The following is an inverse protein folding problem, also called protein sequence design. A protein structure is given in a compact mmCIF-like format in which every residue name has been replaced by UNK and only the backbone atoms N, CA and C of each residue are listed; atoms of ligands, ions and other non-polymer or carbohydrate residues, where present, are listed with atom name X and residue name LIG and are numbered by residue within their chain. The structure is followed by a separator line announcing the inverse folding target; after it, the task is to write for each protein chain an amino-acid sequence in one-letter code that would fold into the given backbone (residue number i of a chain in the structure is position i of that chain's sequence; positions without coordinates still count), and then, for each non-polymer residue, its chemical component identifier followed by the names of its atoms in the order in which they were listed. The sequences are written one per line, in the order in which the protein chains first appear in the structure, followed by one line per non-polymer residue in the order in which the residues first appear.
data_IF_398141530798
#
_entry.id   IF_398141530798
#
_cell.length_a   1.000
_cell.length_b   1.000
_cell.length_c   1.000
_cell.angle_alpha   90.00
_cell.angle_beta   90.00
_cell.angle_gamma   90.00
#
_symmetry.space_group_name_H-M   'P 1'
#
loop_
_entity.id
_entity.type
_entity.pdbx_description
1 polymer ?
#
# COMPACT_ATOMS: atom_id res chain seq x y z
N UNK A 1 -4.74 8.73 -22.09
CA UNK A 1 -6.00 8.03 -21.91
C UNK A 1 -6.93 9.11 -20.98
N UNK A 2 -7.82 8.62 -20.86
CA UNK A 2 -9.25 9.47 -20.64
C UNK A 2 -9.93 8.48 -19.58
N UNK A 3 -10.38 9.09 -18.33
CA UNK A 3 -11.49 8.39 -17.03
C UNK A 3 -12.69 8.93 -17.51
N UNK A 4 -13.30 8.59 -18.07
CA UNK A 4 -15.24 9.25 -17.95
C UNK A 4 -16.19 8.09 -17.10
N UNK A 5 -16.81 9.14 -16.04
CA UNK A 5 -17.90 8.63 -15.49
C UNK A 5 -19.34 9.36 -15.46
N UNK A 6 -20.11 8.51 -15.83
CA UNK A 6 -21.44 9.54 -15.88
C UNK A 6 -21.63 10.55 -16.96
N UNK A 7 -20.84 10.16 -17.99
CA UNK A 7 -20.41 11.92 -19.28
C UNK A 7 -19.63 12.75 -18.35
N UNK A 8 -19.58 12.93 -17.62
CA UNK A 8 -18.46 13.89 -17.00
C UNK A 8 -17.02 12.87 -17.19
N UNK A 9 -15.86 14.15 -17.41
CA UNK A 9 -14.24 13.18 -17.30
C UNK A 9 -13.29 13.80 -16.13
N UNK A 10 -13.65 12.38 -15.87
CA UNK A 10 -13.06 12.41 -14.24
C UNK A 10 -11.35 12.75 -14.33
N UNK A 11 -11.05 12.21 -15.24
CA UNK A 11 -9.54 12.54 -15.37
C UNK A 11 -8.93 12.48 -16.87
N UNK A 12 -7.77 12.88 -17.51
CA UNK A 12 -7.32 12.89 -18.98
C UNK A 12 -5.71 12.88 -18.30
N UNK A 13 -4.92 12.27 -18.98
CA UNK A 13 -3.25 12.06 -18.85
C UNK A 13 -2.77 10.77 -19.58
N UNK A 14 -1.62 10.29 -18.84
CA UNK A 14 -1.12 9.06 -19.19
C UNK A 14 -1.10 7.96 -17.99
N UNK A 15 -1.05 7.20 -17.73
CA UNK A 15 -1.51 6.12 -16.93
C UNK A 15 0.10 5.93 -15.85
N UNK A 16 0.94 6.80 -16.69
CA UNK A 16 2.07 6.87 -15.72
C UNK A 16 2.09 8.49 -14.91
N UNK A 17 0.97 9.21 -15.25
CA UNK A 17 1.36 10.12 -14.95
C UNK A 17 0.35 10.21 -13.66
N UNK A 18 -1.22 9.69 -13.63
CA UNK A 18 -2.24 8.96 -12.55
C UNK A 18 -1.37 8.27 -11.68
N UNK A 19 -0.13 7.27 -12.04
CA UNK A 19 0.23 6.39 -11.44
C UNK A 19 1.09 7.26 -9.80
N UNK A 20 2.01 8.05 -10.70
CA UNK A 20 2.54 9.07 -9.97
C UNK A 20 1.62 10.25 -8.90
N UNK A 21 0.66 10.78 -9.14
CA UNK A 21 -0.24 11.24 -8.59
C UNK A 21 -0.94 10.74 -7.42
N UNK A 22 -1.18 9.19 -7.65
CA UNK A 22 -2.07 8.29 -6.51
C UNK A 22 -0.47 8.02 -5.52
N UNK A 23 0.78 8.00 -6.19
CA UNK A 23 1.76 7.47 -5.13
C UNK A 23 2.03 7.95 -4.41
N UNK A 24 1.56 9.64 -3.76
CA UNK A 24 1.47 10.17 -2.93
C UNK A 24 1.03 9.20 -1.61
N UNK A 25 0.45 8.53 -2.22
CA UNK A 25 -0.74 8.09 -0.78
C UNK A 25 -0.57 6.59 -0.82
N UNK A 26 0.52 6.00 -1.62
CA UNK A 26 0.91 4.63 -1.83
C UNK A 26 0.96 3.71 -0.57
N UNK A 27 0.21 2.89 -0.59
CA UNK A 27 0.18 1.71 0.37
C UNK A 27 1.30 0.49 -0.09
N UNK A 28 1.77 -0.02 1.23
CA UNK A 28 2.53 -1.29 0.83
C UNK A 28 1.75 -1.83 1.20
N UNK A 29 2.08 -3.20 0.92
CA UNK A 29 1.44 -4.92 1.49
C UNK A 29 2.47 -5.89 1.70
N UNK A 30 2.33 -6.10 3.18
CA UNK A 30 3.41 -6.82 3.52
C UNK A 30 2.96 -8.39 4.05
N UNK A 31 3.41 -9.33 3.65
CA UNK A 31 3.09 -10.89 4.22
C UNK A 31 4.21 -11.29 4.77
N UNK A 32 3.76 -12.55 5.84
CA UNK A 32 4.74 -12.94 7.28
C UNK A 32 4.86 -13.70 7.74
N UNK A 33 5.45 -14.39 8.34
CA UNK A 33 5.40 -15.60 8.83
C UNK A 33 4.33 -15.42 10.14
N UNK A 34 4.22 -14.77 10.76
CA UNK A 34 2.94 -14.36 11.87
C UNK A 34 2.83 -13.35 12.21
N UNK A 35 1.61 -13.41 11.13
CA UNK A 35 0.99 -11.78 11.85
C UNK A 35 0.45 -11.62 12.76
N UNK A 36 0.40 -12.20 13.91
CA UNK A 36 0.14 -11.43 15.26
C UNK A 36 1.01 -11.06 15.69
N UNK A 37 2.57 -11.66 15.83
CA UNK A 37 3.65 -10.54 16.37
C UNK A 37 3.57 -9.06 15.55
N UNK A 38 3.69 -10.03 14.18
CA UNK A 38 4.33 -8.38 13.04
C UNK A 38 3.07 -7.44 13.63
N UNK A 39 2.17 -8.04 13.58
CA UNK A 39 0.46 -6.93 13.59
C UNK A 39 1.28 -5.81 15.02
N UNK A 40 2.23 -6.18 16.18
CA UNK A 40 2.62 -5.47 17.01
C UNK A 40 3.12 -4.53 16.96
N UNK A 41 4.34 -4.85 16.32
CA UNK A 41 5.33 -4.46 15.60
C UNK A 41 5.04 -3.37 14.72
N UNK A 42 4.22 -3.72 13.79
CA UNK A 42 4.35 -3.02 12.96
C UNK A 42 3.15 -1.62 13.54
N UNK A 43 2.23 -1.79 14.27
CA UNK A 43 1.49 -0.64 15.24
C UNK A 43 2.30 -0.09 16.10
N UNK A 44 3.26 -0.29 16.38
CA UNK A 44 4.55 0.41 17.13
C UNK A 44 5.08 1.83 16.00
N UNK A 45 4.94 1.26 14.76
CA UNK A 45 5.54 2.28 13.57
C UNK A 45 4.74 3.06 12.76
N UNK A 46 3.57 2.38 12.57
CA UNK A 46 2.55 3.02 11.90
C UNK A 46 0.90 2.56 12.62
N UNK A 47 0.81 3.30 13.13
CA UNK A 47 -0.94 3.52 13.81
C UNK A 47 -1.87 3.15 12.92
N UNK A 48 -1.45 3.00 11.13
CA UNK A 48 -2.99 3.11 10.21
C UNK A 48 -2.74 1.75 9.46
N UNK A 49 -1.83 0.83 10.39
CA UNK A 49 -2.04 -0.71 9.54
C UNK A 49 -2.92 -1.78 9.62
N UNK A 50 -3.87 -1.72 9.00
CA UNK A 50 -4.60 -2.87 8.37
C UNK A 50 -3.90 -3.66 8.32
N UNK A 51 -4.65 -5.23 8.59
CA UNK A 51 -4.81 -6.45 8.37
C UNK A 51 -5.93 -6.65 7.52
N UNK A 52 -5.82 -7.58 6.54
CA UNK A 52 -6.75 -8.07 5.58
C UNK A 52 -5.68 -9.24 4.90
N UNK A 53 -7.17 -10.16 5.02
CA UNK A 53 -6.73 -11.60 4.09
C UNK A 53 -5.41 -12.18 4.25
N UNK A 54 -4.44 -12.09 5.59
CA UNK A 54 -3.44 -12.24 5.80
C UNK A 54 -2.00 -11.04 5.21
N UNK A 55 -2.12 -10.25 4.28
CA UNK A 55 -1.67 -9.15 4.17
C UNK A 55 -1.96 -8.17 5.31
N UNK A 56 -0.67 -7.45 5.41
CA UNK A 56 -1.05 -5.71 6.18
C UNK A 56 -0.63 -4.65 5.03
N UNK A 57 -1.34 -3.94 5.12
CA UNK A 57 -1.07 -2.77 4.23
C UNK A 57 -1.08 -1.94 5.70
N UNK A 58 0.08 -0.65 4.82
CA UNK A 58 0.54 0.66 5.71
C UNK A 58 1.15 1.55 5.56
N UNK A 59 1.22 2.82 5.37
CA UNK A 59 1.35 4.17 4.41
C UNK A 59 2.72 4.14 5.21
N UNK A 60 3.89 3.30 4.09
CA UNK A 60 5.17 3.89 3.92
C UNK A 60 5.97 4.15 2.82
N UNK A 61 6.07 5.74 2.65
CA UNK A 61 6.36 5.67 1.37
C UNK A 61 8.55 5.69 1.02
N UNK A 62 8.70 5.75 2.22
CA UNK A 62 10.48 5.86 1.71
C UNK A 62 11.22 4.85 2.42
N UNK A 63 12.40 4.68 1.79
CA UNK A 63 12.76 3.11 1.35
C UNK A 63 13.52 2.88 2.48
N UNK A 64 14.39 3.95 3.79
CA UNK A 64 15.28 3.90 4.67
C UNK A 64 14.06 3.16 5.70
N UNK A 65 12.81 3.59 5.92
CA UNK A 65 11.67 2.83 6.93
C UNK A 65 11.99 1.84 6.80
N UNK A 66 11.13 1.36 5.16
CA UNK A 66 11.05 0.10 4.92
C UNK A 66 12.62 -0.55 4.99
N UNK A 67 13.57 -0.11 4.75
CA UNK A 67 14.84 -1.22 5.67
C UNK A 67 14.56 -1.98 7.44
N UNK A 68 14.94 -0.54 7.39
CA UNK A 68 14.18 -0.07 9.54
C UNK A 68 13.14 -1.62 9.96
N UNK A 69 12.01 -1.33 9.21
CA UNK A 69 11.09 -2.71 9.45
C UNK A 69 11.65 -4.01 9.10
N UNK A 70 11.81 -3.92 7.85
CA UNK A 70 12.49 -5.04 7.84
C UNK A 70 13.41 -5.38 8.90
N UNK A 71 14.39 -5.09 9.17
CA UNK A 71 15.15 -5.70 9.99
C UNK A 71 14.37 -5.66 11.62
N UNK A 72 14.00 -5.07 12.17
CA UNK A 72 13.32 -5.43 13.13
C UNK A 72 12.44 -6.55 13.03
N UNK A 73 11.60 -6.78 11.87
CA UNK A 73 10.68 -7.81 12.05
C UNK A 73 11.53 -9.61 11.69
N UNK A 74 12.74 -9.23 10.50
CA UNK A 74 13.68 -10.73 11.07
C UNK A 74 14.66 -10.34 12.14
N UNK A 75 14.72 -9.94 12.97
CA UNK A 75 15.71 -9.72 14.04
C UNK A 75 14.45 -10.02 15.13
N UNK A 76 13.19 -10.08 14.87
CA UNK A 76 12.37 -11.05 15.74
C UNK A 76 11.91 -12.04 15.54
N UNK A 77 12.62 -12.49 14.25
CA UNK A 77 12.12 -13.87 14.15
C UNK A 77 10.83 -14.16 13.20
N UNK A 78 10.39 -13.13 12.80
CA UNK A 78 9.51 -13.04 12.08
C UNK A 78 10.00 -12.92 10.33
N UNK A 79 9.63 -14.22 9.74
CA UNK A 79 9.87 -14.15 8.27
C UNK A 79 8.94 -13.06 6.90
N UNK A 80 9.53 -12.85 6.47
CA UNK A 80 8.88 -11.48 5.35
C UNK A 80 8.75 -12.60 4.08
N UNK A 81 7.62 -13.09 3.65
CA UNK A 81 6.99 -13.75 2.23
C UNK A 81 6.97 -12.32 1.09
N UNK A 82 6.63 -11.63 1.39
CA UNK A 82 6.19 -10.54 0.34
C UNK A 82 6.00 -9.20 0.82
N UNK A 83 6.96 -8.23 0.05
CA UNK A 83 6.73 -6.78 0.72
C UNK A 83 6.86 -5.93 -0.79
N UNK A 84 5.39 -5.33 -1.07
CA UNK A 84 5.49 -5.02 -2.18
C UNK A 84 4.34 -3.55 -1.96
N UNK A 85 4.82 -2.72 -3.21
CA UNK A 85 3.57 -1.14 -3.40
C UNK A 85 1.85 -2.54 -3.63
N UNK A 86 1.25 -1.69 -2.81
CA UNK A 86 0.08 -1.90 -3.01
C UNK A 86 -0.41 -1.56 -4.26
N UNK A 87 -0.45 -2.41 -5.35
CA UNK A 87 -0.67 -1.90 -6.91
C UNK A 87 -1.96 -1.14 -6.95
N UNK A 88 -1.65 0.14 -7.21
CA UNK A 88 -2.64 1.22 -7.67
C UNK A 88 -3.19 0.37 -9.54
N UNK A 89 -3.95 -0.70 -8.92
CA UNK A 89 -4.62 -1.03 -10.33
C UNK A 89 -5.44 0.10 -10.33
N UNK A 90 -5.46 -0.20 -11.82
CA UNK A 90 -6.51 0.95 -12.66
C UNK A 90 -7.83 0.93 -11.94
N UNK A 91 -8.19 0.21 -11.87
CA UNK A 91 -9.86 -0.49 -11.46
C UNK A 91 -9.90 0.27 -10.16
N UNK A 92 -8.83 -0.11 -8.92
CA UNK A 92 -8.94 0.59 -7.69
C UNK A 92 -8.43 1.99 -7.88
N UNK A 93 -7.84 2.38 -8.79
CA UNK A 93 -7.67 4.21 -9.00
C UNK A 93 -8.94 4.91 -9.21
N UNK A 94 -10.23 3.84 -10.56
CA UNK A 94 -11.52 4.25 -10.66
C UNK A 94 -12.48 4.16 -9.95
N UNK A 95 -12.52 3.06 -9.26
CA UNK A 95 -13.27 3.21 -7.87
C UNK A 95 -13.05 3.91 -6.56
N UNK A 96 -11.92 4.62 -6.39
CA UNK A 96 -11.47 5.32 -5.84
C UNK A 96 -12.15 6.81 -6.21
N UNK A 97 -12.19 7.02 -7.04
CA UNK A 97 -12.54 8.41 -7.81
C UNK A 97 -14.40 8.48 -8.11
N UNK A 98 -14.88 7.32 -8.46
CA UNK A 98 -16.34 6.99 -8.24
C UNK A 98 -16.87 7.14 -6.90
N UNK A 99 -16.57 6.86 -5.16
CA UNK A 99 -16.47 7.17 -4.44
C UNK A 99 -16.60 8.27 -3.16
N UNK A 100 -16.19 8.82 -4.03
CA UNK A 100 -16.26 10.54 -3.92
C UNK A 100 -17.02 11.81 -4.17
#
# INVERSE_FOLDING_TARGET
MGIIHGGNLLFQGTLAGLQRERAAGARRTLSTSNNMEASAILRHHHSEVVLRDDLFSLPMPERDEVAALVRELVGSGIDIYELSLAQNDLEAIFMDMITK
#
